data_IF_550119467025
#
_entry.id   IF_550119467025
#
_cell.length_a   1.000
_cell.length_b   1.000
_cell.length_c   1.000
_cell.angle_alpha   90.00
_cell.angle_beta   90.00
_cell.angle_gamma   90.00
#
_symmetry.space_group_name_H-M   'P 1'
#
loop_
_entity.id
_entity.type
_entity.pdbx_description
1 polymer ?
#
# COMPACT_ATOMS: atom_id res chain seq x y z
N UNK A 1 13.20 -5.24 -7.28
CA UNK A 1 12.83 -5.50 -5.92
C UNK A 1 13.43 -4.60 -5.11
N UNK A 2 12.39 -4.88 -3.96
CA UNK A 2 12.39 -4.67 -2.74
C UNK A 2 13.01 -5.36 -1.80
N UNK A 3 14.09 -4.99 -0.93
CA UNK A 3 14.47 -5.54 0.34
C UNK A 3 15.06 -4.82 1.85
N UNK A 4 14.07 -5.16 2.81
CA UNK A 4 13.85 -4.76 3.82
C UNK A 4 14.90 -5.38 4.66
N UNK A 5 16.19 -4.81 5.17
CA UNK A 5 17.39 -5.74 6.22
C UNK A 5 17.63 -4.89 7.09
N UNK A 6 16.93 -5.75 8.21
CA UNK A 6 17.09 -6.06 9.89
C UNK A 6 17.15 -4.08 9.85
N UNK A 7 15.62 -3.86 9.78
CA UNK A 7 15.34 -2.70 9.93
C UNK A 7 14.70 -2.29 11.20
N UNK A 8 15.31 -1.22 11.92
CA UNK A 8 14.57 -0.74 13.37
C UNK A 8 14.26 0.98 13.27
N UNK A 9 13.22 0.71 13.74
CA UNK A 9 12.73 2.42 13.85
C UNK A 9 12.03 2.60 15.54
N UNK A 10 12.99 3.58 16.03
CA UNK A 10 12.21 4.13 17.31
C UNK A 10 12.18 5.73 17.50
N UNK A 11 11.03 5.82 18.43
CA UNK A 11 11.09 7.74 18.25
C UNK A 11 11.09 7.78 20.17
N UNK A 12 11.83 8.82 19.73
CA UNK A 12 11.98 9.65 21.91
C UNK A 12 10.38 10.09 22.21
N UNK A 13 10.01 9.63 23.17
CA UNK A 13 9.14 10.02 23.62
C UNK A 13 9.34 10.45 25.09
N UNK A 14 8.31 11.30 25.54
CA UNK A 14 8.45 12.02 27.29
C UNK A 14 9.16 10.52 28.39
N UNK A 15 8.67 9.58 28.10
CA UNK A 15 9.11 8.58 28.87
C UNK A 15 9.32 7.61 28.58
N UNK A 16 10.49 7.95 27.36
CA UNK A 16 11.86 7.30 26.98
C UNK A 16 11.56 6.76 25.25
N UNK A 17 11.91 5.50 25.35
CA UNK A 17 11.97 5.66 23.93
C UNK A 17 10.74 4.65 23.34
N UNK A 18 10.40 4.62 22.37
CA UNK A 18 9.06 3.80 21.38
C UNK A 18 9.63 3.30 20.35
N UNK A 19 9.90 2.10 20.94
CA UNK A 19 10.00 0.73 19.57
C UNK A 19 8.48 0.61 18.63
N UNK A 20 8.94 1.10 17.35
CA UNK A 20 7.62 1.41 16.10
C UNK A 20 8.25 0.45 15.23
N UNK A 21 9.49 -0.10 15.07
CA UNK A 21 9.81 -1.37 14.18
C UNK A 21 11.36 -2.12 14.41
N UNK A 22 10.98 -3.31 15.00
CA UNK A 22 12.27 -4.05 15.58
C UNK A 22 12.65 -5.04 14.41
N UNK A 23 13.38 -5.39 14.10
CA UNK A 23 14.67 -6.26 13.24
C UNK A 23 13.56 -6.85 11.89
N UNK A 24 12.88 -5.79 11.50
CA UNK A 24 12.15 -6.09 10.28
C UNK A 24 12.97 -6.14 9.00
N UNK A 25 12.76 -8.00 8.49
CA UNK A 25 13.80 -8.23 7.65
C UNK A 25 12.38 -9.00 6.38
N UNK A 26 12.51 -8.25 5.41
CA UNK A 26 11.23 -8.87 4.26
C UNK A 26 11.65 -8.49 2.78
N UNK A 27 11.51 -9.24 1.75
CA UNK A 27 11.92 -9.32 0.64
C UNK A 27 10.21 -8.98 -0.34
N UNK A 28 10.68 -8.31 -1.26
CA UNK A 28 9.16 -7.94 -2.19
C UNK A 28 9.55 -7.91 -3.68
N UNK A 29 9.29 -8.98 -4.34
CA UNK A 29 9.46 -9.38 -5.83
C UNK A 29 9.10 -7.87 -6.64
N UNK A 30 9.80 -7.87 -8.04
CA UNK A 30 9.02 -7.24 -9.36
C UNK A 30 7.78 -7.57 -9.27
N UNK A 31 7.06 -6.32 -9.97
CA UNK A 31 5.47 -6.60 -10.46
C UNK A 31 4.57 -7.72 -8.91
N UNK A 32 5.09 -7.46 -8.02
CA UNK A 32 4.27 -7.98 -6.92
C UNK A 32 2.79 -7.23 -6.52
N UNK A 33 1.95 -7.57 -5.85
CA UNK A 33 0.78 -7.09 -4.97
C UNK A 33 1.12 -7.64 -4.02
N UNK A 34 1.56 -6.77 -2.62
CA UNK A 34 2.09 -7.45 -1.75
C UNK A 34 1.50 -6.47 -0.51
N UNK A 35 0.87 -7.23 0.21
CA UNK A 35 0.01 -7.09 1.19
C UNK A 35 0.96 -7.03 2.77
N UNK A 36 1.20 -6.13 3.58
CA UNK A 36 1.31 -5.66 4.84
C UNK A 36 0.21 -5.58 5.58
N UNK A 37 -0.23 -6.45 6.67
CA UNK A 37 -1.32 -6.74 7.49
C UNK A 37 -0.85 -6.80 8.81
N UNK A 38 -1.68 -6.29 10.12
CA UNK A 38 -1.26 -6.56 11.25
C UNK A 38 -2.41 -5.36 12.12
N UNK A 39 -2.45 -5.57 13.21
CA UNK A 39 -3.71 -5.05 14.36
C UNK A 39 -2.98 -3.37 13.82
N UNK A 40 -4.27 -2.62 14.19
CA UNK A 40 -3.85 -1.35 14.73
C UNK A 40 -2.45 -0.89 15.63
N UNK A 41 -1.57 -0.35 15.47
CA UNK A 41 -0.62 -0.14 15.87
C UNK A 41 0.29 -1.12 15.42
N UNK A 42 0.14 -2.25 15.19
CA UNK A 42 1.31 -2.89 14.62
C UNK A 42 2.79 -2.36 13.50
N UNK A 43 2.91 -0.74 13.51
CA UNK A 43 4.07 -0.45 12.84
C UNK A 43 3.52 -0.11 11.71
N UNK A 44 2.66 -0.43 10.83
CA UNK A 44 2.66 -1.20 9.01
C UNK A 44 2.77 0.35 8.76
N UNK A 45 2.19 1.78 8.68
CA UNK A 45 2.37 2.51 8.23
C UNK A 45 3.74 3.41 8.49
N UNK A 46 4.85 2.95 9.40
CA UNK A 46 5.85 3.29 9.47
C UNK A 46 6.78 2.68 8.87
N UNK A 47 6.16 1.33 8.88
CA UNK A 47 7.60 0.22 8.09
C UNK A 47 6.88 1.17 6.27
N UNK A 48 6.36 1.33 5.55
CA UNK A 48 5.52 2.01 4.40
C UNK A 48 6.62 3.43 4.45
N UNK A 49 6.50 4.32 5.43
CA UNK A 49 6.91 5.48 5.91
C UNK A 49 8.58 5.16 5.85
N UNK A 50 9.22 4.09 6.39
CA UNK A 50 10.67 3.92 5.89
C UNK A 50 11.17 3.19 4.92
N UNK A 51 10.40 2.77 4.03
CA UNK A 51 10.15 2.14 2.45
C UNK A 51 10.64 2.90 1.65
N UNK A 52 10.01 4.26 1.80
CA UNK A 52 9.86 5.84 0.79
C UNK A 52 11.03 6.93 1.46
N UNK A 53 11.76 5.89 2.90
CA UNK A 53 12.20 6.76 3.62
C UNK A 53 11.29 8.14 4.15
N UNK A 54 10.83 8.50 4.15
CA UNK A 54 10.14 9.82 4.59
C UNK A 54 10.14 9.23 5.95
N UNK A 55 10.05 8.65 6.83
CA UNK A 55 10.77 8.20 8.20
C UNK A 55 12.24 7.65 7.90
N UNK A 56 13.30 8.37 8.04
CA UNK A 56 14.43 7.09 8.17
C UNK A 56 14.41 6.26 9.51
N UNK A 57 14.75 5.30 9.48
CA UNK A 57 15.09 4.02 10.12
C UNK A 57 16.45 4.75 11.26
N UNK A 58 16.01 3.85 12.24
CA UNK A 58 17.05 4.01 12.97
C UNK A 58 18.55 3.34 12.72
N UNK A 59 17.62 1.85 12.65
CA UNK A 59 19.56 1.44 12.06
C UNK A 59 18.30 -0.08 11.07
N UNK A 60 19.55 -0.44 9.89
CA UNK A 60 19.08 -1.35 9.04
C UNK A 60 19.43 -0.46 8.01
N UNK A 61 18.72 -1.37 6.62
CA UNK A 61 18.99 -1.06 5.37
C UNK A 61 17.54 -0.90 4.41
N UNK A 62 17.53 -0.28 3.71
CA UNK A 62 16.02 -0.22 2.63
C UNK A 62 17.28 -0.43 1.60
N UNK A 63 16.71 -1.51 0.62
CA UNK A 63 17.18 -1.49 -0.94
C UNK A 63 16.06 -1.70 -1.82
N UNK A 64 16.34 -0.51 -2.92
CA UNK A 64 15.34 -0.79 -3.73
C UNK A 64 16.09 -1.31 -5.47
N UNK A 65 15.59 -1.99 -6.36
CA UNK A 65 16.54 -2.40 -7.32
C UNK A 65 18.35 -2.57 -7.22
N UNK A 66 18.35 -3.11 -5.60
CA UNK A 66 19.92 -3.26 -5.94
C UNK A 66 20.69 -2.09 -5.44
N UNK A 67 19.92 -0.68 -5.10
CA UNK A 67 20.77 0.57 -4.71
C UNK A 67 19.97 0.94 -3.24
N UNK A 68 20.86 0.80 -2.10
CA UNK A 68 20.68 1.14 -0.63
C UNK A 68 20.32 2.87 -0.60
N UNK A 69 18.50 2.70 -0.50
CA UNK A 69 18.09 4.00 -0.02
C UNK A 69 18.52 4.70 1.11
N UNK A 70 18.94 3.78 2.10
CA UNK A 70 19.76 4.94 3.44
C UNK A 70 20.56 5.48 3.52
N UNK A 71 21.49 4.80 2.23
CA UNK A 71 22.58 5.50 1.83
C UNK A 71 22.80 6.80 1.04
N UNK A 72 21.89 6.88 0.69
CA UNK A 72 21.95 8.08 -0.70
C UNK A 72 21.90 9.48 0.02
N UNK A 73 22.45 10.43 -0.54
CA UNK A 73 22.53 11.77 -0.51
C UNK A 73 21.07 12.42 -0.47
N UNK A 74 20.77 13.48 0.09
CA UNK A 74 19.19 13.80 0.21
C UNK A 74 19.13 14.19 -1.41
N UNK A 75 19.51 14.88 -2.37
CA UNK A 75 19.77 15.21 -3.56
C UNK A 75 19.21 13.64 -4.37
N UNK A 76 20.16 12.52 -4.36
CA UNK A 76 20.24 11.26 -4.82
C UNK A 76 18.55 10.77 -4.27
N UNK A 77 18.35 10.77 -3.17
CA UNK A 77 16.98 10.32 -2.35
C UNK A 77 15.64 10.88 -3.24
N UNK A 78 15.89 12.12 -3.57
CA UNK A 78 14.69 13.09 -3.97
C UNK A 78 14.52 12.96 -5.35
N UNK A 79 15.40 11.89 -6.46
CA UNK A 79 15.49 11.43 -7.77
C UNK A 79 15.15 10.58 -7.78
N UNK A 80 15.38 9.34 -6.60
CA UNK A 80 14.79 8.13 -6.79
C UNK A 80 13.39 8.12 -5.66
N UNK A 81 13.12 8.73 -5.56
CA UNK A 81 11.64 8.89 -4.56
C UNK A 81 10.93 9.29 -6.03
N UNK A 82 11.28 9.50 -7.13
CA UNK A 82 10.49 9.84 -8.15
C UNK A 82 9.87 8.65 -8.88
N UNK A 83 10.30 7.34 -8.35
CA UNK A 83 10.25 6.05 -8.86
C UNK A 83 9.44 5.39 -8.14
N UNK A 84 9.14 5.85 -7.30
CA UNK A 84 7.78 5.46 -5.65
C UNK A 84 7.12 6.42 -5.25
N UNK A 85 5.74 6.22 -5.77
CA UNK A 85 4.80 6.79 -5.23
C UNK A 85 3.87 6.33 -4.31
N UNK A 86 3.02 6.90 -3.33
CA UNK A 86 2.35 6.88 -2.25
C UNK A 86 0.91 7.41 -2.49
N UNK A 87 0.06 6.75 -2.26
CA UNK A 87 -1.65 6.95 -2.13
C UNK A 87 -1.80 6.79 -0.40
N UNK A 88 -1.70 7.97 0.02
CA UNK A 88 -2.07 7.90 2.06
C UNK A 88 -3.88 7.74 1.91
N UNK A 89 -3.36 7.58 3.38
CA UNK A 89 -5.17 7.23 3.64
C UNK A 89 -6.25 8.60 3.90
N UNK A 90 -5.34 9.51 3.90
CA UNK A 90 -6.32 10.69 3.35
C UNK A 90 -6.00 11.24 1.86
N UNK A 91 -6.35 11.41 0.87
CA UNK A 91 -6.77 11.32 -0.35
C UNK A 91 -5.41 12.37 -0.91
N UNK A 92 -5.36 13.75 0.18
CA UNK A 92 -4.09 14.22 0.19
C UNK A 92 -4.54 15.62 -1.11
N UNK A 93 -5.26 15.82 -1.44
CA UNK A 93 -5.44 16.52 -3.02
C UNK A 93 -5.56 18.44 -2.47
N UNK A 94 -4.28 18.67 -3.77
CA UNK A 94 -4.60 20.07 -3.91
C UNK A 94 -6.13 20.98 -4.05
N UNK A 95 -6.40 21.59 -2.67
CA UNK A 95 -8.48 21.66 -2.65
C UNK A 95 -8.58 23.10 -3.19
N UNK A 96 -7.15 24.12 -3.36
CA UNK A 96 -7.20 24.62 -4.54
C UNK A 96 -6.75 25.00 -6.17
N UNK A 97 -6.76 23.13 -6.18
CA UNK A 97 -6.36 22.45 -7.46
C UNK A 97 -7.29 22.30 -8.65
N UNK A 98 -7.94 21.81 -9.60
CA UNK A 98 -8.59 21.15 -10.03
C UNK A 98 -7.78 19.50 -10.00
N UNK A 99 -8.44 18.59 -10.64
CA UNK A 99 -8.21 17.32 -10.53
C UNK A 99 -6.96 17.21 -11.73
N UNK A 100 -6.94 17.91 -13.23
CA UNK A 100 -6.23 17.92 -14.03
C UNK A 100 -4.40 18.29 -13.41
N UNK A 101 -4.34 19.72 -12.77
CA UNK A 101 -4.08 20.21 -12.24
C UNK A 101 -3.13 19.71 -10.74
N UNK A 102 -3.83 18.68 -10.08
CA UNK A 102 -3.29 17.56 -9.05
C UNK A 102 -2.60 16.68 -9.62
N UNK A 103 -3.21 16.26 -11.23
CA UNK A 103 -2.40 14.97 -11.54
C UNK A 103 -1.16 15.67 -12.09
N UNK A 104 -1.16 16.98 -12.40
CA UNK A 104 0.23 17.49 -13.53
C UNK A 104 1.07 17.58 -12.43
N UNK A 105 0.50 18.03 -11.20
CA UNK A 105 1.64 18.54 -10.16
C UNK A 105 2.79 17.71 -9.48
N UNK A 106 2.69 16.64 -9.65
CA UNK A 106 4.12 15.93 -9.84
C UNK A 106 5.16 15.85 -10.89
N UNK A 107 4.61 16.12 -11.65
CA UNK A 107 5.49 16.41 -13.13
C UNK A 107 5.88 17.76 -13.07
N UNK A 108 4.92 18.69 -12.74
CA UNK A 108 5.53 19.89 -12.61
C UNK A 108 6.83 20.35 -11.66
N UNK A 109 7.01 19.82 -10.84
CA UNK A 109 7.73 19.03 -9.74
C UNK A 109 9.50 18.78 -10.62
N UNK A 110 8.70 17.82 -11.15
CA UNK A 110 9.84 17.24 -12.02
C UNK A 110 10.87 18.29 -12.94
N UNK A 111 9.87 19.40 -13.32
CA UNK A 111 10.38 20.09 -14.60
C UNK A 111 9.59 19.95 -15.97
N UNK A 112 8.45 19.19 -16.17
CA UNK A 112 8.34 18.55 -17.49
C UNK A 112 7.60 19.88 -18.05
N UNK A 113 7.38 19.83 -19.16
CA UNK A 113 7.11 20.95 -19.87
C UNK A 113 5.39 20.38 -19.88
N UNK A 114 4.59 22.02 -19.32
CA UNK A 114 3.63 22.08 -19.27
C UNK A 114 2.08 21.55 -20.27
N UNK A 115 3.05 21.53 -21.09
CA UNK A 115 1.85 20.91 -22.31
C UNK A 115 2.38 19.69 -22.21
N UNK A 116 3.16 18.85 -22.06
CA UNK A 116 3.23 17.05 -21.93
C UNK A 116 2.76 17.26 -20.84
N UNK A 117 3.01 17.34 -19.65
CA UNK A 117 2.14 17.08 -18.43
C UNK A 117 0.98 17.14 -18.64
N UNK A 118 0.62 18.11 -19.29
CA UNK A 118 -0.96 17.95 -19.14
C UNK A 118 -1.64 16.87 -20.23
N UNK A 119 -0.94 17.04 -21.43
CA UNK A 119 -1.41 15.61 -21.85
C UNK A 119 -1.43 14.09 -21.35
N UNK A 120 -0.41 13.76 -20.61
CA UNK A 120 0.19 12.55 -19.77
C UNK A 120 -1.28 12.47 -18.75
N UNK A 121 -1.69 13.40 -18.13
CA UNK A 121 -2.56 13.63 -16.94
C UNK A 121 -4.04 13.28 -17.78
N UNK A 122 -4.63 13.97 -18.77
CA UNK A 122 -5.53 13.49 -19.69
C UNK A 122 -5.63 11.91 -19.80
N UNK A 123 -4.35 11.30 -20.15
CA UNK A 123 -4.29 10.03 -20.29
C UNK A 123 -4.53 9.37 -18.87
N UNK A 124 -4.29 9.76 -17.98
CA UNK A 124 -4.21 9.43 -16.58
C UNK A 124 -5.72 9.13 -15.95
N UNK A 125 -6.27 10.55 -16.13
CA UNK A 125 -7.86 10.82 -16.26
C UNK A 125 -8.92 9.33 -16.56
N UNK A 126 -8.43 9.65 -18.15
CA UNK A 126 -8.79 7.85 -18.48
C UNK A 126 -8.86 6.88 -18.28
N UNK A 127 -7.43 6.61 -18.08
CA UNK A 127 -7.12 5.20 -16.98
C UNK A 127 -7.81 5.07 -15.80
N UNK A 128 -8.17 6.52 -14.91
CA UNK A 128 -9.08 5.86 -13.57
C UNK A 128 -10.20 6.07 -13.82
N UNK A 129 -10.55 5.97 -14.91
CA UNK A 129 -12.20 6.43 -15.86
C UNK A 129 -13.37 7.83 -14.98
N UNK A 130 -12.53 8.99 -15.34
CA UNK A 130 -12.42 10.32 -15.07
C UNK A 130 -12.38 11.11 -15.84
N UNK A 131 -12.67 11.26 -16.97
CA UNK A 131 -12.12 11.89 -18.71
C UNK A 131 -12.70 13.10 -18.29
N UNK A 132 -13.79 13.66 -17.82
CA UNK A 132 -15.16 14.45 -17.86
C UNK A 132 -14.58 15.33 -16.47
N UNK A 133 -14.11 14.93 -15.57
CA UNK A 133 -13.59 15.77 -13.81
C UNK A 133 -11.78 16.29 -14.15
N UNK A 134 -12.28 16.84 -15.48
CA UNK A 134 -10.48 17.16 -15.72
C UNK A 134 -10.43 19.35 -15.21
N UNK A 135 -11.47 19.68 -15.47
CA UNK A 135 -11.77 20.76 -14.76
C UNK A 135 -11.99 21.12 -13.45
N UNK A 136 -12.93 20.05 -12.36
CA UNK A 136 -13.93 19.75 -11.64
C UNK A 136 -12.42 20.15 -10.23
N UNK A 137 -12.83 20.58 -9.14
CA UNK A 137 -12.18 20.71 -7.88
C UNK A 137 -12.30 19.33 -7.15
N UNK A 138 -11.87 19.39 -5.98
CA UNK A 138 -11.69 17.94 -5.54
C UNK A 138 -12.68 17.69 -4.11
N UNK A 139 -13.44 19.35 -4.34
CA UNK A 139 -14.29 19.45 -3.16
C UNK A 139 -15.65 19.35 -3.69
N UNK A 140 -15.93 18.65 -5.36
CA UNK A 140 -16.88 18.60 -5.74
C UNK A 140 -17.11 17.40 -6.30
N UNK A 141 -15.92 16.39 -5.78
CA UNK A 141 -15.96 15.24 -5.96
C UNK A 141 -16.21 13.94 -5.05
N UNK A 142 -17.19 13.02 -5.18
CA UNK A 142 -16.82 11.58 -4.02
C UNK A 142 -15.68 10.88 -3.61
N UNK A 143 -15.91 10.50 -2.12
CA UNK A 143 -14.55 9.55 -2.08
C UNK A 143 -14.45 8.51 -2.76
N UNK A 144 -14.75 8.23 -3.23
CA UNK A 144 -14.15 7.35 -4.62
C UNK A 144 -13.90 8.02 -5.74
N UNK A 145 -14.57 9.07 -6.27
CA UNK A 145 -13.64 9.96 -7.21
C UNK A 145 -12.13 10.62 -6.78
N UNK A 146 -12.24 11.26 -5.16
CA UNK A 146 -11.08 11.88 -4.83
C UNK A 146 -10.03 10.39 -5.10
N UNK A 147 -10.65 9.43 -4.49
CA UNK A 147 -8.96 8.37 -4.60
C UNK A 147 -8.53 7.66 -5.87
N UNK A 148 -9.50 7.83 -7.12
CA UNK A 148 -9.62 7.97 -8.30
C UNK A 148 -8.54 8.97 -8.78
N UNK A 149 -8.72 10.35 -8.45
CA UNK A 149 -7.20 11.38 -8.82
C UNK A 149 -6.29 11.20 -8.01
N UNK A 150 -6.14 10.94 -6.61
CA UNK A 150 -5.10 9.93 -6.17
C UNK A 150 -4.26 9.36 -6.34
N UNK A 151 -5.12 8.19 -6.92
CA UNK A 151 -4.09 6.93 -7.84
C UNK A 151 -3.66 7.87 -9.26
N UNK A 152 -4.40 8.45 -9.85
CA UNK A 152 -3.64 9.15 -11.63
C UNK A 152 -2.77 9.81 -11.09
N UNK A 153 -3.04 10.66 -9.67
CA UNK A 153 -1.78 11.64 -9.56
C UNK A 153 -0.39 10.70 -9.35
N UNK A 154 -0.38 9.62 -8.50
CA UNK A 154 0.74 8.80 -7.90
C UNK A 154 1.23 7.92 -9.15
N UNK A 155 0.75 8.19 -10.63
CA UNK A 155 1.52 7.54 -11.37
C UNK A 155 1.34 8.41 -12.42
N UNK A 156 1.35 9.75 -12.63
CA UNK A 156 1.58 10.71 -13.09
C UNK A 156 3.62 10.78 -13.25
N UNK A 157 4.42 10.19 -12.31
CA UNK A 157 5.47 9.96 -11.99
C UNK A 157 6.23 8.99 -12.73
N UNK A 158 5.37 7.97 -13.54
CA UNK A 158 5.53 6.82 -14.31
C UNK A 158 6.48 5.80 -12.70
N UNK A 159 5.92 5.80 -11.67
CA UNK A 159 6.75 5.28 -10.85
C UNK A 159 6.69 3.28 -11.15
N UNK A 160 7.79 3.02 -9.96
CA UNK A 160 8.04 1.37 -10.51
C UNK A 160 7.44 1.29 -9.00
N UNK A 161 7.04 1.32 -8.15
CA UNK A 161 6.63 1.00 -6.68
C UNK A 161 5.69 1.90 -6.64
N UNK A 162 4.29 1.09 -5.76
CA UNK A 162 3.25 2.17 -5.67
C UNK A 162 2.67 1.64 -3.98
N UNK A 163 2.82 2.38 -3.21
CA UNK A 163 2.67 2.39 -1.65
C UNK A 163 1.72 2.80 -1.72
N UNK A 164 0.21 1.75 -0.94
CA UNK A 164 -1.11 2.52 -0.27
C UNK A 164 -1.23 2.40 0.92
N UNK A 165 -1.61 2.97 1.40
CA UNK A 165 -1.76 3.24 3.19
C UNK A 165 -2.80 3.59 3.06
N UNK A 166 -3.36 2.41 3.75
CA UNK A 166 -5.13 2.08 3.75
C UNK A 166 -5.65 2.84 2.61
N UNK A 167 -5.63 2.57 1.49
CA UNK A 167 -5.77 3.55 0.78
C UNK A 167 -7.40 3.65 0.18
N UNK A 168 -7.86 2.61 1.37
CA UNK A 168 -9.64 2.08 0.89
C UNK A 168 -10.33 2.36 2.39
N UNK A 169 -9.57 3.00 3.36
CA UNK A 169 -10.11 2.92 4.75
C UNK A 169 -11.56 3.64 4.95
N UNK A 170 -11.58 4.56 4.09
CA UNK A 170 -12.91 5.57 3.89
C UNK A 170 -14.00 5.44 3.32
N UNK A 171 -13.99 4.58 2.22
CA UNK A 171 -14.86 4.25 1.05
C UNK A 171 -15.73 3.08 2.47
N UNK A 172 -17.16 3.14 0.94
CA UNK A 172 -17.50 1.99 1.23
C UNK A 172 -17.02 0.66 0.35
N UNK A 173 -17.80 -0.41 0.86
CA UNK A 173 -17.77 -1.66 0.25
C UNK A 173 -17.53 -1.70 -0.81
N UNK A 174 -18.48 -1.22 -1.72
CA UNK A 174 -18.45 -1.11 -3.31
C UNK A 174 -17.40 -0.19 -3.82
N UNK A 175 -17.41 0.74 -2.84
CA UNK A 175 -16.39 1.81 -3.87
C UNK A 175 -14.96 1.09 -3.51
N UNK A 176 -14.69 0.68 -2.44
CA UNK A 176 -13.49 -0.08 -2.42
C UNK A 176 -13.21 -1.10 -2.94
N UNK A 177 -13.83 -2.35 -3.46
CA UNK A 177 -13.83 -3.29 -4.51
C UNK A 177 -13.48 -2.69 -5.91
N UNK A 178 -13.60 -1.31 -6.14
CA UNK A 178 -14.12 -1.19 -7.78
C UNK A 178 -12.35 -0.68 -7.39
N UNK A 179 -11.98 0.56 -6.51
CA UNK A 179 -10.45 0.99 -6.34
C UNK A 179 -9.35 -0.38 -5.93
N UNK A 180 -10.01 -0.98 -5.51
CA UNK A 180 -8.66 -2.65 -5.57
C UNK A 180 -8.58 -3.37 -7.09
N UNK A 181 -9.86 -3.21 -8.29
CA UNK A 181 -9.77 -4.07 -8.82
C UNK A 181 -8.92 -2.77 -10.06
N UNK A 182 -9.27 -1.18 -10.02
CA UNK A 182 -8.29 -0.76 -10.36
C UNK A 182 -6.89 -0.35 -9.98
N UNK A 183 -6.73 -0.88 -8.94
CA UNK A 183 -5.11 -0.83 -8.63
C UNK A 183 -4.30 -2.12 -9.18
N UNK A 184 -5.16 -3.04 -8.97
CA UNK A 184 -4.78 -4.61 -9.55
C UNK A 184 -4.64 -4.62 -11.58
N UNK A 185 -5.41 -4.01 -11.69
CA UNK A 185 -5.55 -3.53 -13.41
C UNK A 185 -4.78 -2.71 -13.72
N UNK A 186 -3.91 -1.56 -13.23
CA UNK A 186 -2.56 -1.01 -12.98
C UNK A 186 -1.65 -1.78 -12.85
N UNK A 187 -1.80 -2.63 -11.78
CA UNK A 187 -0.26 -3.20 -11.70
C UNK A 187 -0.27 -4.63 -12.71
N UNK A 188 -1.47 -5.14 -13.79
CA UNK A 188 -1.07 -6.08 -14.53
C UNK A 188 -0.84 -5.58 -16.00
N UNK A 189 -1.08 -4.06 -16.17
CA UNK A 189 -0.50 -3.44 -17.66
C UNK A 189 0.20 -2.93 -16.96
N UNK A 190 0.96 -2.03 -15.94
CA UNK A 190 2.27 -1.46 -15.99
C UNK A 190 3.43 -1.96 -15.49
N UNK A 191 3.53 -3.12 -15.13
CA UNK A 191 4.06 -4.28 -14.29
C UNK A 191 5.15 -3.18 -13.03
N UNK A 192 4.14 -2.70 -12.25
CA UNK A 192 4.59 -1.81 -11.21
C UNK A 192 4.25 -2.97 -10.03
N UNK A 193 5.38 -2.78 -9.32
CA UNK A 193 5.41 -4.00 -8.10
C UNK A 193 4.47 -2.67 -6.63
N UNK A 194 3.16 -2.97 -6.12
CA UNK A 194 2.37 -2.70 -5.41
C UNK A 194 2.42 -2.92 -3.74
N UNK A 195 2.69 -2.19 -2.71
CA UNK A 195 2.56 -2.45 -1.67
C UNK A 195 1.24 -1.87 -0.90
N UNK A 196 0.37 -2.82 -0.30
CA UNK A 196 -1.19 -2.39 0.30
C UNK A 196 -1.02 -2.83 1.71
N UNK A 197 -1.18 -1.83 2.30
CA UNK A 197 -1.62 -1.68 4.43
C UNK A 197 -2.87 -1.66 4.70
N UNK A 198 -3.21 -2.93 4.88
CA UNK A 198 -4.60 -2.78 5.21
C UNK A 198 -4.73 -3.45 7.02
N UNK A 199 -5.85 -3.57 7.35
CA UNK A 199 -5.99 -3.90 8.62
C UNK A 199 -7.24 -5.03 7.85
N UNK A 200 -7.90 -5.31 6.94
CA UNK A 200 -9.02 -5.77 6.10
C UNK A 200 -7.87 -7.03 5.20
N UNK A 201 -8.61 -8.18 5.78
CA UNK A 201 -8.29 -9.40 5.66
C UNK A 201 -8.90 -9.43 3.99
N UNK A 202 -9.95 -9.02 3.74
CA UNK A 202 -10.65 -9.23 2.77
C UNK A 202 -9.99 -8.41 1.38
N UNK A 203 -9.48 -7.21 1.40
CA UNK A 203 -8.40 -6.91 0.47
C UNK A 203 -7.44 -7.39 0.40
N UNK A 204 -6.59 -7.80 1.03
CA UNK A 204 -5.54 -8.90 0.64
C UNK A 204 -6.25 -9.99 -0.08
N UNK A 205 -6.74 -10.71 0.31
CA UNK A 205 -7.50 -11.91 -0.28
C UNK A 205 -7.82 -11.53 -1.97
N UNK A 206 -8.60 -10.12 -2.04
CA UNK A 206 -8.60 -9.91 -3.10
C UNK A 206 -8.02 -9.48 -4.00
N UNK A 207 -6.76 -8.77 -3.62
CA UNK A 207 -6.13 -8.65 -4.65
C UNK A 207 -4.11 -8.97 -4.63
N UNK A 208 -3.85 -9.13 -3.07
CA UNK A 208 -2.62 -9.57 -3.01
C UNK A 208 -2.26 -11.16 -3.56
N UNK A 209 -0.92 -11.19 -4.01
CA UNK A 209 -0.34 -12.58 -4.75
C UNK A 209 0.22 -13.11 -2.88
N UNK A 210 1.26 -12.05 -2.38
CA UNK A 210 2.01 -12.47 -0.96
C UNK A 210 1.52 -11.45 0.04
N UNK A 211 1.72 -12.06 0.88
CA UNK A 211 1.62 -10.88 2.58
C UNK A 211 2.79 -11.21 3.41
N UNK A 212 2.81 -10.43 4.47
CA UNK A 212 3.64 -10.50 5.76
C UNK A 212 2.54 -9.85 6.51
N UNK A 213 2.47 -10.60 7.68
CA UNK A 213 1.97 -10.31 9.24
C UNK A 213 2.95 -9.71 9.74
N UNK A 214 2.17 -8.30 10.08
CA UNK A 214 3.16 -7.33 10.91
C UNK A 214 2.15 -7.11 12.85
N UNK A 215 3.46 -7.45 13.87
CA UNK A 215 3.00 -7.50 14.91
C UNK A 215 3.57 -7.24 16.07
N UNK A 216 3.70 -6.00 16.79
CA UNK A 216 4.73 -5.52 17.74
C UNK A 216 5.74 -5.00 16.89
N UNK A 217 5.57 -4.24 16.06
CA UNK A 217 6.89 -4.12 14.82
C UNK A 217 7.72 -5.00 14.29
N UNK A 218 7.48 -6.50 14.33
CA UNK A 218 7.89 -7.53 13.85
C UNK A 218 7.23 -7.81 13.01
N UNK A 219 7.84 -8.77 12.21
CA UNK A 219 7.14 -9.46 10.69
C UNK A 219 7.20 -10.57 11.74
N UNK A 220 5.79 -11.23 11.70
CA UNK A 220 5.63 -12.47 12.54
C UNK A 220 5.60 -13.94 11.49
N UNK A 221 5.22 -13.41 10.26
CA UNK A 221 4.71 -14.62 9.14
C UNK A 221 4.75 -13.76 7.51
N UNK A 222 5.29 -14.27 6.81
CA UNK A 222 5.19 -14.29 5.11
C UNK A 222 4.99 -15.09 4.35
N UNK A 223 4.20 -15.25 3.18
CA UNK A 223 3.84 -16.01 2.71
C UNK A 223 3.04 -15.43 1.05
N UNK A 224 2.42 -16.48 0.73
CA UNK A 224 1.77 -16.50 -0.26
C UNK A 224 0.18 -16.57 0.56
N UNK A 225 -0.48 -15.35 -0.24
CA UNK A 225 -2.06 -15.22 0.35
C UNK A 225 -2.79 -16.29 0.91
N UNK A 226 -2.83 -17.51 -0.15
CA UNK A 226 -3.15 -18.63 0.00
C UNK A 226 -2.68 -19.21 0.94
N UNK A 227 -1.20 -19.26 1.13
CA UNK A 227 -0.38 -20.23 2.56
C UNK A 227 -0.80 -19.83 4.15
N UNK A 228 -1.17 -18.40 3.89
CA UNK A 228 -1.02 -17.68 5.03
C UNK A 228 -2.59 -17.73 5.82
N UNK A 229 -3.38 -17.43 4.91
CA UNK A 229 -4.78 -17.55 4.63
C UNK A 229 -5.63 -19.01 5.32
N UNK A 230 -4.86 -19.78 4.65
CA UNK A 230 -5.37 -21.66 4.65
C UNK A 230 -4.75 -22.34 5.63
N UNK A 231 -3.74 -21.97 6.21
CA UNK A 231 -2.76 -22.58 7.50
C UNK A 231 -1.62 -21.32 8.14
N UNK A 232 -2.13 -20.58 8.82
CA UNK A 232 -1.49 -18.99 9.51
C UNK A 232 -0.74 -20.31 10.64
N UNK A 233 0.76 -20.38 10.29
CA UNK A 233 1.51 -20.71 11.00
C UNK A 233 1.99 -19.40 12.46
N UNK A 234 1.84 -18.51 12.47
CA UNK A 234 1.66 -17.08 13.56
C UNK A 234 0.76 -17.11 14.84
N UNK A 235 1.08 -17.18 15.74
CA UNK A 235 -0.56 -17.24 16.49
C UNK A 235 -0.74 -15.26 15.70
N UNK A 236 -0.16 -14.05 15.28
CA UNK A 236 -0.79 -13.40 14.49
C UNK A 236 -1.51 -13.35 13.28
N UNK A 237 -0.81 -13.79 12.44
CA UNK A 237 -1.82 -14.67 11.52
C UNK A 237 -3.46 -15.37 11.60
N UNK A 238 -3.05 -16.08 12.96
CA UNK A 238 -4.34 -17.06 12.92
C UNK A 238 -5.67 -15.93 13.99
N UNK A 239 -5.06 -15.47 14.42
CA UNK A 239 -5.98 -13.86 15.04
C UNK A 239 -6.34 -13.26 14.01
N UNK A 240 -5.56 -12.55 13.10
CA UNK A 240 -5.71 -11.95 11.85
C UNK A 240 -7.04 -12.62 10.90
N UNK A 241 -6.41 -14.05 10.62
CA UNK A 241 -7.51 -15.34 9.07
C UNK A 241 -8.97 -15.51 10.20
N UNK A 242 -8.72 -16.06 11.34
CA UNK A 242 -9.69 -16.09 12.73
C UNK A 242 -10.17 -15.02 13.88
N UNK A 243 -10.92 -14.10 13.39
CA UNK A 243 -11.02 -13.38 14.64
C UNK A 243 -11.55 -13.87 15.94
N UNK A 244 -12.67 -14.48 15.37
CA UNK A 244 -14.08 -14.82 16.15
C UNK A 244 -13.60 -16.26 16.98
N UNK A 245 -11.92 -16.73 17.02
CA UNK A 245 -11.70 -17.56 17.38
C UNK A 245 -12.25 -19.03 17.25
N UNK A 246 -12.09 -19.60 16.34
CA UNK A 246 -12.10 -21.20 16.52
C UNK A 246 -11.46 -21.74 17.56
N UNK A 247 -11.90 -22.42 18.83
CA UNK A 247 -10.73 -22.86 19.41
C UNK A 247 -10.27 -23.85 18.78
N UNK A 248 -9.35 -24.39 17.92
CA UNK A 248 -9.31 -25.42 18.00
C UNK A 248 -9.01 -26.67 19.12
N UNK A 249 -8.71 -25.97 20.31
CA UNK A 249 -8.15 -26.86 21.61
C UNK A 249 -9.60 -27.31 22.12
N UNK A 250 -10.82 -27.31 21.50
CA UNK A 250 -11.92 -27.67 22.34
C UNK A 250 -12.38 -29.54 21.29
N UNK A 251 -11.77 -29.86 20.32
CA UNK A 251 -11.85 -30.84 19.00
C UNK A 251 -10.62 -31.47 19.30
N UNK A 252 -10.25 -32.45 19.84
CA UNK A 252 -9.09 -32.96 19.69
C UNK A 252 -9.01 -34.30 18.43
N UNK A 253 -9.83 -34.39 17.95
CA UNK A 253 -9.53 -34.91 16.31
C UNK A 253 -11.01 -34.58 15.66
N UNK A 254 -10.89 -33.31 14.87
CA UNK A 254 -11.74 -32.93 14.15
C UNK A 254 -11.38 -32.19 12.97
N UNK A 255 -11.74 -32.24 11.60
CA UNK A 255 -11.06 -31.99 10.68
C UNK A 255 -12.07 -30.75 10.15
N UNK A 256 -11.70 -29.43 10.16
CA UNK A 256 -12.44 -28.67 10.24
C UNK A 256 -12.60 -28.32 8.35
N UNK A 257 -13.97 -28.44 8.06
CA UNK A 257 -14.38 -28.01 7.05
C UNK A 257 -14.83 -26.78 6.87
N UNK A 258 -13.89 -25.43 5.97
CA UNK A 258 -14.89 -24.46 5.95
C UNK A 258 -15.79 -24.07 4.43
N UNK A 259 -17.17 -23.93 4.96
CA UNK A 259 -17.94 -24.40 4.42
C UNK A 259 -18.28 -22.97 3.21
N UNK A 260 -17.09 -22.60 2.23
CA UNK A 260 -17.93 -21.04 1.32
C UNK A 260 -18.89 -21.37 0.94
N UNK A 261 -19.97 -21.13 1.22
CA UNK A 261 -21.54 -20.33 0.40
C UNK A 261 -21.13 -19.14 -0.60
N UNK A 262 -20.45 -19.52 -1.71
CA UNK A 262 -20.65 -18.46 -3.16
C UNK A 262 -22.19 -18.60 -3.44
N UNK A 263 -23.05 -17.97 -2.89
CA UNK A 263 -24.20 -17.13 -3.20
C UNK A 263 -24.51 -16.96 -4.78
N UNK A 264 -24.41 -18.16 -5.41
CA UNK A 264 -25.01 -18.11 -6.90
C UNK A 264 -26.55 -17.64 -6.66
N UNK A 265 -27.02 -16.58 -7.23
CA UNK A 265 -28.34 -15.89 -7.34
C UNK A 265 -28.82 -16.97 -8.68
N UNK A 266 -29.49 -17.70 -8.39
CA UNK A 266 -30.67 -18.43 -9.76
C UNK A 266 -31.21 -16.99 -10.07
#
# INVERSE_FOLDING_TARGET
>A
MIEIQHLHKTFPTPDGVFTALEDVTLTIRDGDVFGIVGMSGAGKSTLVRCINLLERPTSGHVVIDGEDMTALSPKALREKRRSISMIFQQFNLLMQRTCLDNICFPMEIAGIPKAKARLRARELLETVGLPDKAEAYPAQLSGGQKQRIAIARALASDPKVLLCDEATSALDPTTTRSILRLIQDINKRLGITVIVITHEMAVVEEICSHVAVLEHGRVMETGTVEEVFSNPRSEAGRRLVFPDGVALDQFPVASVVRVVFNGGSS
#
